data_IF_307669421496
#
_entry.id   IF_307669421496
#
_cell.length_a   1.000
_cell.length_b   1.000
_cell.length_c   1.000
_cell.angle_alpha   90.00
_cell.angle_beta   90.00
_cell.angle_gamma   90.00
#
_symmetry.space_group_name_H-M   'P 1'
#
loop_
_entity.id
_entity.type
_entity.pdbx_description
1 polymer ?
#
# COMPACT_ATOMS: atom_id res chain seq x y z
N UNK A 1 -11.99 33.23 47.85
CA UNK A 1 -10.98 33.00 46.46
C UNK A 1 -11.51 32.56 45.41
N UNK A 2 -12.54 33.13 44.35
CA UNK A 2 -12.99 32.69 43.59
C UNK A 2 -12.61 34.14 41.93
N UNK A 3 -12.26 34.89 42.30
CA UNK A 3 -12.02 35.69 41.33
C UNK A 3 -10.70 35.30 40.74
N UNK A 4 -9.27 35.29 41.88
CA UNK A 4 -7.93 34.82 41.37
C UNK A 4 -7.73 33.74 40.57
N UNK A 5 -8.76 32.16 41.63
CA UNK A 5 -9.03 30.94 40.82
C UNK A 5 -9.63 31.10 39.01
N UNK A 6 -10.38 32.31 39.08
CA UNK A 6 -10.99 32.35 37.33
C UNK A 6 -9.91 32.86 36.59
N UNK A 7 -9.32 33.66 36.88
CA UNK A 7 -8.28 34.39 36.18
C UNK A 7 -7.33 34.01 35.72
N UNK A 8 -6.55 32.73 36.89
CA UNK A 8 -5.26 31.92 36.77
C UNK A 8 -6.07 30.99 35.88
N UNK A 9 -7.22 30.11 35.62
CA UNK A 9 -7.68 29.28 34.59
C UNK A 9 -8.23 30.18 33.10
N UNK A 10 -8.32 31.08 33.28
CA UNK A 10 -8.46 31.72 32.04
C UNK A 10 -6.70 31.64 31.29
N UNK A 11 -6.15 32.27 32.27
CA UNK A 11 -4.64 32.50 31.65
C UNK A 11 -4.16 31.06 31.34
N UNK A 12 -4.43 30.05 31.76
CA UNK A 12 -4.02 28.67 31.38
C UNK A 12 -4.23 28.40 29.79
N UNK A 13 -5.80 28.51 30.01
CA UNK A 13 -6.38 27.69 28.67
C UNK A 13 -5.42 29.11 27.61
N UNK A 14 -5.83 30.41 27.87
CA UNK A 14 -4.83 31.12 27.18
C UNK A 14 -3.30 31.11 26.19
N UNK A 15 -2.44 30.39 27.65
CA UNK A 15 -1.14 30.19 27.66
C UNK A 15 -0.70 28.85 26.86
N UNK A 16 -1.19 28.09 26.90
CA UNK A 16 -1.42 26.80 25.89
C UNK A 16 -2.40 26.48 24.60
N UNK A 17 -2.36 27.11 23.41
CA UNK A 17 -2.84 27.06 22.32
C UNK A 17 -2.43 25.67 22.23
N UNK A 18 -3.97 24.97 21.94
CA UNK A 18 -4.13 23.75 21.43
C UNK A 18 -3.16 23.72 20.13
N UNK A 19 -1.68 23.16 19.75
CA UNK A 19 -1.32 23.16 18.84
C UNK A 19 -1.54 22.04 18.79
N UNK A 20 -2.78 22.01 17.31
CA UNK A 20 -2.94 20.64 16.77
C UNK A 20 -2.10 20.63 15.26
N UNK A 21 -0.96 19.92 15.97
CA UNK A 21 -0.10 19.43 14.41
C UNK A 21 -0.10 18.34 13.85
N UNK A 22 -0.53 19.03 12.54
CA UNK A 22 -1.13 17.98 11.41
C UNK A 22 0.13 17.36 11.46
N UNK A 23 0.40 15.84 11.10
CA UNK A 23 1.76 15.13 11.06
C UNK A 23 1.54 14.66 9.11
N UNK A 24 1.65 15.87 8.29
CA UNK A 24 2.16 15.57 6.67
C UNK A 24 3.32 14.52 6.46
N UNK A 25 3.02 13.20 5.80
CA UNK A 25 4.52 12.36 5.16
C UNK A 25 4.06 12.89 3.39
N UNK A 26 5.14 12.89 2.85
CA UNK A 26 5.57 13.16 1.44
C UNK A 26 6.72 12.34 1.52
N UNK A 27 6.71 11.74 0.29
CA UNK A 27 8.08 11.20 -0.23
C UNK A 27 8.07 11.04 -2.16
N UNK A 28 9.00 10.93 -3.18
CA UNK A 28 8.83 10.95 -4.30
C UNK A 28 10.18 10.13 -4.76
N UNK A 29 10.07 8.66 -5.14
CA UNK A 29 11.10 8.05 -5.40
C UNK A 29 11.14 8.14 -7.16
N UNK A 30 12.31 8.34 -7.85
CA UNK A 30 12.53 8.29 -9.01
C UNK A 30 13.20 7.06 -9.65
N UNK A 31 13.88 6.61 -8.78
CA UNK A 31 15.02 5.37 -9.03
C UNK A 31 14.61 4.91 -8.04
N UNK A 32 14.94 3.45 -7.74
CA UNK A 32 14.92 2.22 -6.62
C UNK A 32 16.51 1.52 -6.51
N UNK A 33 17.10 1.13 -5.68
CA UNK A 33 18.28 0.32 -5.83
C UNK A 33 18.02 -0.85 -4.32
N UNK A 34 18.66 -2.21 -4.65
CA UNK A 34 17.81 -3.07 -3.76
C UNK A 34 18.34 -2.58 -2.31
N UNK A 35 19.46 -1.44 -1.80
CA UNK A 35 20.02 -1.30 -0.97
C UNK A 35 19.49 -0.30 -0.10
N UNK A 36 18.03 0.38 -0.63
CA UNK A 36 17.60 1.39 -0.22
C UNK A 36 16.61 1.01 1.29
N UNK A 37 16.74 1.75 2.07
CA UNK A 37 16.66 1.50 3.39
C UNK A 37 14.69 2.54 3.54
N UNK A 38 14.13 3.22 2.34
CA UNK A 38 13.12 3.62 2.79
C UNK A 38 11.87 2.96 1.98
N UNK A 39 12.55 1.40 1.52
CA UNK A 39 11.46 0.69 0.92
C UNK A 39 12.03 -0.78 1.25
N UNK A 40 10.71 -1.36 2.10
CA UNK A 40 11.03 -2.93 2.67
C UNK A 40 10.35 -3.71 0.94
N UNK A 41 11.27 -4.85 0.81
CA UNK A 41 10.74 -5.70 -0.29
C UNK A 41 10.85 -6.73 0.48
N UNK A 42 9.94 -7.38 0.00
CA UNK A 42 9.10 -9.06 0.52
C UNK A 42 8.95 -10.02 -0.62
N UNK A 43 9.39 -11.28 -0.35
CA UNK A 43 9.41 -12.13 -1.27
C UNK A 43 9.75 -11.91 -2.51
N UNK A 44 9.51 -12.24 -3.64
CA UNK A 44 10.58 -12.29 -4.71
C UNK A 44 10.75 -10.97 -5.27
N UNK A 45 10.71 -9.80 -4.38
CA UNK A 45 10.92 -8.33 -5.03
C UNK A 45 12.15 -8.37 -5.03
N UNK A 46 12.43 -7.49 -6.12
CA UNK A 46 14.05 -7.09 -6.78
C UNK A 46 13.83 -6.00 -7.38
N UNK A 47 14.99 -5.16 -7.43
CA UNK A 47 15.77 -4.24 -8.55
C UNK A 47 16.29 -4.34 -9.65
N UNK A 48 15.98 -4.11 -10.38
CA UNK A 48 16.00 -4.62 -12.15
C UNK A 48 16.18 -2.98 -12.86
N UNK A 49 17.35 -2.40 -13.13
CA UNK A 49 17.44 -1.10 -13.99
C UNK A 49 16.84 -0.41 -13.39
N UNK A 50 17.01 0.07 -12.50
CA UNK A 50 16.33 1.25 -11.48
C UNK A 50 14.75 0.68 -11.12
N UNK A 51 14.34 -0.11 -10.98
CA UNK A 51 13.03 -0.09 -11.12
C UNK A 51 12.26 -1.64 -10.24
N UNK A 52 11.36 -1.27 -9.54
CA UNK A 52 11.30 -2.49 -8.72
C UNK A 52 10.64 -3.44 -9.80
N UNK A 53 11.18 -4.92 -9.56
CA UNK A 53 10.44 -6.11 -10.29
C UNK A 53 9.66 -6.73 -9.15
N UNK A 54 8.44 -6.69 -9.12
CA UNK A 54 7.96 -7.78 -8.55
C UNK A 54 7.34 -8.84 -9.09
N UNK A 55 7.28 -9.47 -9.92
CA UNK A 55 7.40 -11.49 -10.31
C UNK A 55 8.60 -11.53 -11.05
N UNK A 56 8.98 -12.65 -10.98
CA UNK A 56 10.02 -13.66 -11.56
C UNK A 56 10.15 -13.40 -12.92
N UNK A 57 10.82 -13.36 -13.88
CA UNK A 57 11.01 -13.21 -15.13
C UNK A 57 10.20 -14.67 -15.75
N UNK A 58 9.72 -14.90 -16.96
CA UNK A 58 8.91 -15.84 -17.55
C UNK A 58 9.75 -16.90 -17.82
N UNK A 59 11.33 -16.54 -18.18
CA UNK A 59 12.24 -17.25 -18.52
C UNK A 59 12.78 -18.03 -17.11
N UNK A 60 12.39 -18.06 -16.41
CA UNK A 60 12.90 -18.32 -14.83
C UNK A 60 11.92 -19.69 -14.87
N UNK A 61 12.46 -20.57 -14.48
CA UNK A 61 11.80 -22.29 -14.60
C UNK A 61 11.00 -22.61 -13.77
N UNK A 62 10.77 -21.81 -12.70
CA UNK A 62 9.71 -21.54 -11.49
C UNK A 62 9.05 -20.51 -11.01
N UNK A 63 8.64 -19.90 -12.71
CA UNK A 63 8.28 -18.62 -12.45
C UNK A 63 6.55 -18.94 -12.38
N UNK A 64 5.97 -19.83 -11.86
CA UNK A 64 4.73 -20.05 -11.89
C UNK A 64 4.19 -19.39 -10.58
N UNK A 65 4.79 -19.37 -9.55
CA UNK A 65 3.87 -18.62 -8.21
C UNK A 65 4.84 -17.58 -7.57
N UNK A 66 5.16 -16.20 -8.28
CA UNK A 66 5.67 -15.61 -7.91
C UNK A 66 5.25 -14.50 -6.76
N UNK A 67 4.82 -14.64 -5.64
CA UNK A 67 4.69 -13.47 -4.75
C UNK A 67 5.71 -12.40 -4.11
N UNK A 68 5.49 -11.17 -4.07
CA UNK A 68 6.13 -10.13 -3.44
C UNK A 68 5.86 -8.66 -3.48
N UNK A 69 6.14 -7.86 -2.81
CA UNK A 69 6.04 -6.76 -2.13
C UNK A 69 6.75 -5.84 -2.19
N UNK A 70 7.21 -4.49 -2.32
CA UNK A 70 7.46 -3.51 -1.89
C UNK A 70 6.78 -2.42 -0.72
N UNK A 71 6.99 -2.18 0.13
CA UNK A 71 6.24 -1.11 0.93
C UNK A 71 7.30 0.29 1.47
N UNK A 72 6.64 1.13 1.57
CA UNK A 72 7.18 2.24 2.42
C UNK A 72 7.89 2.05 3.71
N UNK A 73 9.05 2.10 4.56
CA UNK A 73 9.36 1.51 5.69
C UNK A 73 8.46 1.65 6.97
N UNK A 74 7.96 3.06 6.85
CA UNK A 74 7.37 3.99 7.56
C UNK A 74 6.24 4.62 7.44
N UNK A 75 5.27 4.01 8.92
CA UNK A 75 4.07 4.42 8.85
C UNK A 75 3.72 5.30 8.61
N UNK A 76 2.64 5.42 7.77
CA UNK A 76 1.29 6.51 7.77
C UNK A 76 0.52 6.76 8.33
N UNK A 77 -0.31 7.86 9.13
CA UNK A 77 -0.95 7.98 9.89
C UNK A 77 -2.27 8.43 8.94
N UNK A 78 -2.97 7.18 8.85
CA UNK A 78 -4.19 8.02 8.09
C UNK A 78 -5.98 8.44 8.89
N UNK A 79 -5.57 8.45 10.00
CA UNK A 79 -6.45 8.39 10.97
C UNK A 79 -6.20 8.35 12.63
N UNK A 80 -7.21 9.14 12.93
CA UNK A 80 -6.80 9.61 14.46
C UNK A 80 -8.43 9.36 15.22
N UNK A 81 -8.18 8.42 16.26
CA UNK A 81 -9.42 7.54 16.73
C UNK A 81 -10.28 8.73 17.84
N UNK A 82 -9.11 9.83 18.17
CA UNK A 82 -9.97 10.20 19.23
C UNK A 82 -10.72 11.94 19.12
N UNK A 83 -10.12 12.38 17.96
CA UNK A 83 -10.34 13.30 17.01
C UNK A 83 -11.29 13.33 15.79
N UNK A 84 -11.61 12.01 15.30
CA UNK A 84 -12.37 11.67 14.56
C UNK A 84 -11.55 11.98 12.96
N UNK A 85 -10.49 12.70 12.87
CA UNK A 85 -9.97 13.29 11.74
C UNK A 85 -9.61 12.25 11.01
N UNK A 86 -9.73 12.17 9.55
CA UNK A 86 -9.28 11.42 8.54
C UNK A 86 -8.22 11.88 7.38
N UNK A 87 -7.36 11.89 6.95
CA UNK A 87 -6.27 12.08 6.37
C UNK A 87 -6.32 12.00 4.97
N UNK A 88 -6.53 12.91 4.16
CA UNK A 88 -6.22 12.60 2.37
C UNK A 88 -4.93 12.62 1.85
N UNK A 89 -4.81 11.66 0.91
CA UNK A 89 -3.89 10.95 0.56
C UNK A 89 -3.59 11.48 -1.23
N UNK A 90 -2.92 11.71 -1.59
CA UNK A 90 -2.15 11.17 -3.19
C UNK A 90 -0.99 10.80 -3.58
N UNK A 91 -0.98 9.49 -4.39
CA UNK A 91 0.07 8.96 -4.95
C UNK A 91 -0.05 8.86 -6.53
N UNK A 92 1.00 8.43 -7.07
CA UNK A 92 1.67 8.46 -8.20
C UNK A 92 2.42 7.50 -8.52
N UNK A 93 1.92 6.21 -8.97
CA UNK A 93 3.43 5.59 -9.79
C UNK A 93 2.96 5.43 -10.84
N UNK A 94 4.17 5.07 -11.82
CA UNK A 94 4.69 4.27 -13.05
C UNK A 94 4.80 2.66 -13.00
N UNK A 95 4.13 2.21 -14.03
CA UNK A 95 3.99 0.80 -13.76
C UNK A 95 4.10 0.08 -15.36
N UNK A 96 4.81 -1.28 -15.55
CA UNK A 96 4.33 -1.67 -16.66
C UNK A 96 4.26 -3.36 -16.12
N UNK A 97 3.60 -3.66 -17.18
CA UNK A 97 2.80 -5.28 -17.38
C UNK A 97 3.54 -6.01 -18.34
N UNK A 98 4.75 -6.73 -18.36
CA UNK A 98 4.75 -7.07 -19.77
C UNK A 98 4.73 -9.08 -19.50
N UNK A 99 3.61 -9.46 -20.43
CA UNK A 99 3.21 -10.95 -20.69
C UNK A 99 3.93 -11.47 -21.56
N UNK A 100 4.89 -10.91 -22.51
CA UNK A 100 6.08 -11.64 -23.44
C UNK A 100 4.87 -12.42 -24.73
N UNK A 101 3.39 -11.67 -25.00
CA UNK A 101 2.66 -12.49 -26.05
C UNK A 101 1.90 -13.93 -25.25
N UNK A 102 2.13 -14.00 -23.85
CA UNK A 102 1.73 -15.20 -23.54
C UNK A 102 -0.09 -15.05 -23.01
N UNK A 103 -0.91 -16.19 -23.58
CA UNK A 103 -2.07 -15.87 -23.38
C UNK A 103 -2.33 -16.19 -22.17
N UNK A 104 -1.82 -17.16 -21.23
CA UNK A 104 -2.07 -17.22 -19.77
C UNK A 104 -1.53 -16.28 -19.11
N UNK A 105 -2.29 -14.74 -19.20
CA UNK A 105 -2.16 -14.10 -18.22
C UNK A 105 -2.88 -13.43 -17.25
N UNK A 106 -2.45 -12.73 -16.53
CA UNK A 106 -2.38 -12.73 -14.37
C UNK A 106 -1.33 -13.09 -13.69
N UNK A 107 -1.03 -12.61 -12.20
CA UNK A 107 -2.60 -12.40 -11.72
C UNK A 107 -3.08 -10.98 -12.11
N UNK A 108 -1.88 -9.92 -11.88
CA UNK A 108 -2.00 -8.70 -11.83
C UNK A 108 -1.24 -7.59 -10.88
N UNK A 109 -1.33 -6.47 -10.52
CA UNK A 109 -0.72 -5.67 -9.69
C UNK A 109 -1.63 -4.52 -8.64
N UNK A 110 -1.13 -4.71 -7.49
CA UNK A 110 -1.76 -3.55 -7.09
C UNK A 110 -1.23 -2.18 -6.15
N UNK A 111 -1.49 -1.30 -5.75
CA UNK A 111 -1.24 -0.32 -4.48
C UNK A 111 -2.26 -0.73 -3.61
N UNK A 112 -1.80 -0.44 -2.41
CA UNK A 112 -2.49 -1.07 -0.58
C UNK A 112 -2.22 -0.31 0.41
N UNK A 113 -2.91 -0.45 1.19
CA UNK A 113 -2.81 0.16 2.41
C UNK A 113 -3.15 -1.07 3.20
N UNK A 114 -2.55 -1.13 4.32
CA UNK A 114 -2.91 -2.29 5.43
C UNK A 114 -2.00 -1.95 6.31
N UNK A 115 -2.24 -2.17 7.81
CA UNK A 115 -1.81 -1.91 9.06
C UNK A 115 -0.55 -2.68 8.89
N UNK A 116 0.52 -1.76 9.78
CA UNK A 116 1.71 -2.21 10.56
C UNK A 116 2.34 -3.52 10.90
N UNK A 117 3.17 -4.03 9.85
CA UNK A 117 3.38 -5.09 10.49
C UNK A 117 2.20 -6.39 9.87
N UNK A 118 1.48 -5.75 8.51
CA UNK A 118 0.91 -6.90 7.65
C UNK A 118 1.62 -7.98 6.88
N UNK A 119 2.07 -9.34 6.96
CA UNK A 119 2.94 -9.90 6.09
C UNK A 119 2.56 -10.11 4.98
N UNK A 120 3.49 -10.65 4.23
CA UNK A 120 2.82 -11.08 2.61
C UNK A 120 2.79 -12.29 3.23
N UNK A 121 1.90 -13.05 2.22
CA UNK A 121 1.20 -14.37 3.29
C UNK A 121 2.05 -15.20 1.69
N UNK A 122 2.40 -16.65 1.71
CA UNK A 122 3.17 -16.99 0.73
C UNK A 122 2.54 -17.52 -0.26
N UNK A 123 0.84 -17.29 -0.31
CA UNK A 123 0.22 -17.61 -1.43
C UNK A 123 -0.33 -16.71 -2.23
N UNK A 124 -0.01 -17.37 -3.57
CA UNK A 124 -0.72 -16.70 -5.03
C UNK A 124 -2.07 -17.39 -5.17
N UNK A 125 -2.48 -17.98 -4.23
CA UNK A 125 -3.31 -19.20 -4.84
C UNK A 125 -4.80 -18.50 -4.99
N UNK A 126 -5.63 -18.87 -6.40
CA UNK A 126 -6.78 -18.00 -6.51
C UNK A 126 -7.08 -17.16 -6.79
N UNK A 127 -5.60 -16.09 -6.99
CA UNK A 127 -5.39 -15.04 -7.94
C UNK A 127 -5.83 -13.55 -6.56
N UNK A 128 -5.51 -13.71 -5.25
CA UNK A 128 -5.32 -12.93 -4.30
C UNK A 128 -4.06 -11.75 -3.69
N UNK A 129 -3.47 -11.90 -4.98
CA UNK A 129 -2.15 -11.02 -5.33
C UNK A 129 -1.39 -10.92 -3.97
N UNK A 130 -1.25 -11.99 -3.38
CA UNK A 130 -0.57 -11.64 -1.79
C UNK A 130 -1.53 -11.35 -1.00
N UNK A 131 -2.36 -10.63 -0.64
CA UNK A 131 -2.90 -9.94 0.47
C UNK A 131 -4.18 -10.25 0.67
N UNK A 132 -4.84 -11.72 0.64
CA UNK A 132 -5.60 -12.08 0.83
C UNK A 132 -5.37 -13.80 1.52
N UNK A 133 -6.02 -14.29 2.17
CA UNK A 133 -5.91 -15.41 2.53
C UNK A 133 -7.95 -15.67 3.14
N UNK A 134 -8.14 -17.01 3.29
CA UNK A 134 -9.61 -17.13 3.76
C UNK A 134 -9.46 -16.76 5.17
N UNK A 135 -8.24 -17.26 5.55
CA UNK A 135 -8.71 -17.87 6.81
C UNK A 135 -7.87 -16.70 7.80
N UNK A 136 -7.50 -15.06 7.75
CA UNK A 136 -6.88 -13.78 8.09
C UNK A 136 -7.22 -12.55 7.63
N UNK A 137 -8.74 -12.17 8.70
CA UNK A 137 -9.05 -11.09 8.86
C UNK A 137 -8.19 -9.62 9.08
N UNK A 138 -7.19 -9.67 8.35
CA UNK A 138 -6.59 -8.18 8.22
C UNK A 138 -7.07 -7.15 7.35
N UNK A 139 -7.48 -5.72 7.93
CA UNK A 139 -8.08 -5.30 7.13
C UNK A 139 -6.91 -4.28 6.44
N UNK A 140 -7.45 -4.34 5.00
CA UNK A 140 -6.27 -3.38 3.76
C UNK A 140 -7.08 -3.20 2.92
N UNK A 141 -6.84 -1.93 2.14
CA UNK A 141 -7.89 -1.38 1.07
C UNK A 141 -6.72 -1.12 -0.14
N UNK A 142 -7.22 -1.81 -1.22
CA UNK A 142 -6.27 -1.76 -2.87
C UNK A 142 -6.44 -1.23 -3.78
N UNK A 143 -6.54 -0.73 -4.31
CA UNK A 143 -6.46 -0.43 -5.91
C UNK A 143 -6.00 -1.94 -7.09
N UNK A 144 -6.27 -2.44 -7.18
CA UNK A 144 -5.97 -3.76 -8.12
C UNK A 144 -5.95 -3.19 -9.59
N UNK A 145 -5.00 -3.48 -10.45
CA UNK A 145 -4.84 -4.14 -11.92
C UNK A 145 -4.83 -5.12 -12.72
N UNK A 146 -5.94 -5.70 -12.90
CA UNK A 146 -6.55 -6.92 -12.75
C UNK A 146 -5.88 -7.69 -14.44
N UNK A 147 -5.09 -8.45 -14.33
CA UNK A 147 -5.11 -8.74 -15.93
C UNK A 147 -5.31 -10.05 -16.50
N UNK A 148 -5.81 -11.20 -15.13
CA UNK A 148 -6.18 -12.53 -15.27
C UNK A 148 -7.81 -12.29 -15.73
N UNK A 149 -8.36 -13.53 -15.52
CA UNK A 149 -9.32 -13.45 -16.14
C UNK A 149 -10.09 -14.70 -15.15
N UNK A 150 -11.00 -15.05 -14.50
CA UNK A 150 -11.47 -15.03 -13.53
C UNK A 150 -13.53 -14.81 -13.64
N UNK A 151 -13.80 -16.52 -14.06
CA UNK A 151 -15.35 -16.13 -14.34
C UNK A 151 -16.18 -15.76 -12.93
N UNK A 152 -15.42 -15.55 -11.94
CA UNK A 152 -16.42 -15.41 -10.73
C UNK A 152 -16.63 -13.87 -10.45
N UNK A 153 -15.27 -13.22 -10.75
CA UNK A 153 -14.56 -11.71 -10.22
C UNK A 153 -14.57 -11.02 -11.38
N UNK A 154 -14.16 -11.32 -12.97
CA UNK A 154 -13.84 -10.23 -13.26
C UNK A 154 -15.10 -9.93 -14.38
N UNK A 155 -15.50 -8.83 -14.20
CA UNK A 155 -15.90 -8.25 -14.89
C UNK A 155 -15.78 -8.01 -16.30
N UNK A 156 -16.49 -8.82 -17.36
CA UNK A 156 -16.40 -8.53 -18.90
C UNK A 156 -17.28 -6.98 -19.07
N UNK A 157 -16.48 -5.82 -19.69
CA UNK A 157 -16.72 -4.68 -19.51
C UNK A 157 -16.73 -4.90 -21.78
N UNK A 158 -17.98 -5.32 -22.32
CA UNK A 158 -18.69 -4.80 -23.60
C UNK A 158 -18.48 -4.01 -23.75
N UNK A 159 -17.68 -3.38 -24.21
CA UNK A 159 -16.95 -2.15 -25.34
C UNK A 159 -18.73 -1.90 -26.06
N UNK A 160 -19.85 -1.05 -25.83
CA UNK A 160 -20.48 -0.90 -27.31
C UNK A 160 -19.64 -0.07 -28.01
N UNK A 161 -20.15 -1.09 -28.89
CA UNK A 161 -19.40 -0.49 -30.67
C UNK A 161 -20.64 0.71 -30.74
#
# INVERSE_FOLDING_TARGET
>A
MTFCSIIILLLTVFAFPFNVQTKTTSFNFTEFTQTMFDIVFEGDATVVIRAIKLTKSFDDLNSNDSVSRATYFKPIHLWDKDSGKVSDFTTYFSFAINSKDNERKGNGFEFFLANKGYKVQASSENGHLGLSNATDVHPFVAVEFDTGYSPKWTRVIERST
#
